data_IF_098339163758
#
_entry.id   IF_098339163758
#
_cell.length_a   1.000
_cell.length_b   1.000
_cell.length_c   1.000
_cell.angle_alpha   90.00
_cell.angle_beta   90.00
_cell.angle_gamma   90.00
#
_symmetry.space_group_name_H-M   'P 1'
#
loop_
_entity.id
_entity.type
_entity.pdbx_description
1 polymer ?
#
# COMPACT_ATOMS: atom_id res chain seq x y z
N UNK A 1 -21.46 -6.35 -19.58
CA UNK A 1 -21.35 -7.37 -18.48
C UNK A 1 -20.40 -6.55 -17.04
N UNK A 2 -20.84 -6.13 -16.04
CA UNK A 2 -19.81 -5.67 -14.67
C UNK A 2 -18.68 -6.73 -14.57
N UNK A 3 -17.28 -6.62 -14.94
CA UNK A 3 -16.48 -7.27 -14.07
C UNK A 3 -16.68 -7.70 -12.79
N UNK A 4 -16.82 -8.85 -12.47
CA UNK A 4 -16.68 -9.34 -11.32
C UNK A 4 -15.92 -9.03 -10.17
N UNK A 5 -16.24 -8.52 -8.90
CA UNK A 5 -15.41 -8.12 -7.85
C UNK A 5 -14.85 -9.17 -7.18
N UNK A 6 -13.56 -9.01 -7.38
CA UNK A 6 -12.33 -9.76 -6.34
C UNK A 6 -12.59 -9.37 -5.13
N UNK A 7 -12.54 -10.86 -4.13
CA UNK A 7 -12.46 -10.09 -2.55
C UNK A 7 -10.98 -10.93 -2.30
N UNK A 8 -10.08 -9.93 -1.28
CA UNK A 8 -8.94 -10.35 -0.95
C UNK A 8 -8.71 -10.59 0.20
N UNK A 9 -8.19 -11.20 1.34
CA UNK A 9 -7.18 -11.13 2.33
C UNK A 9 -6.64 -11.05 2.58
N UNK A 10 -6.34 -9.45 2.91
CA UNK A 10 -4.75 -9.13 3.52
C UNK A 10 -3.92 -9.82 4.55
N UNK A 11 -2.55 -10.49 4.01
CA UNK A 11 -1.62 -10.63 4.83
C UNK A 11 -1.83 -10.40 6.35
N UNK A 12 -1.62 -9.15 6.15
CA UNK A 12 -1.64 -8.49 7.89
C UNK A 12 -3.11 -8.80 8.88
N UNK A 13 -4.10 -8.86 8.04
CA UNK A 13 -5.12 -9.54 9.01
C UNK A 13 -4.91 -10.79 10.11
N UNK A 14 -4.23 -11.73 9.75
CA UNK A 14 -3.94 -12.78 10.26
C UNK A 14 -2.79 -12.58 11.63
N UNK A 15 -2.15 -11.23 11.81
CA UNK A 15 -1.21 -11.16 12.60
C UNK A 15 -1.73 -12.00 13.75
N UNK A 16 -0.89 -12.16 14.85
CA UNK A 16 0.47 -12.36 14.81
C UNK A 16 0.41 -13.63 14.18
N UNK A 17 0.00 -14.18 13.24
CA UNK A 17 0.12 -15.17 12.16
C UNK A 17 1.19 -14.86 11.19
N UNK A 18 2.07 -15.59 10.54
CA UNK A 18 2.60 -15.40 9.29
C UNK A 18 1.84 -15.32 8.00
N UNK A 19 2.59 -14.38 6.77
CA UNK A 19 1.75 -14.71 5.71
C UNK A 19 1.00 -15.70 4.87
N UNK A 20 2.03 -17.21 5.55
CA UNK A 20 1.14 -18.47 4.69
C UNK A 20 0.06 -18.82 6.04
N UNK A 21 -0.05 -18.23 7.09
CA UNK A 21 -1.83 -18.34 7.68
C UNK A 21 -2.93 -17.92 6.73
N UNK A 22 -2.67 -16.15 5.81
CA UNK A 22 -3.32 -15.58 5.24
C UNK A 22 -3.69 -16.17 3.63
N UNK A 23 -2.86 -17.17 3.40
CA UNK A 23 -2.68 -18.14 2.15
C UNK A 23 -3.30 -19.48 2.72
N UNK A 24 -3.34 -20.11 3.56
CA UNK A 24 -3.89 -20.98 4.17
C UNK A 24 -5.73 -20.56 4.22
N UNK A 25 -5.87 -19.76 4.71
CA UNK A 25 -7.27 -19.04 5.35
C UNK A 25 -7.88 -18.76 4.11
N UNK A 26 -7.21 -17.92 3.08
CA UNK A 26 -7.89 -17.54 1.82
C UNK A 26 -8.81 -18.83 0.47
N UNK A 27 -7.43 -19.74 0.92
CA UNK A 27 -7.97 -21.24 0.79
C UNK A 27 -9.04 -21.66 0.86
N UNK A 28 -9.04 -21.85 2.45
CA UNK A 28 -10.26 -22.46 3.26
C UNK A 28 -11.40 -21.94 2.99
N UNK A 29 -11.42 -20.13 3.08
CA UNK A 29 -12.25 -19.37 3.36
C UNK A 29 -13.18 -18.39 1.87
N UNK A 30 -12.72 -19.83 0.48
CA UNK A 30 -13.21 -19.24 -0.24
C UNK A 30 -12.72 -17.82 -1.40
N UNK A 31 -11.86 -16.79 -0.48
CA UNK A 31 -11.36 -15.70 -0.79
C UNK A 31 -10.75 -15.99 -2.74
N UNK A 32 -11.05 -14.90 -2.95
CA UNK A 32 -10.53 -14.81 -4.70
C UNK A 32 -8.90 -14.59 -4.90
N UNK A 33 -8.00 -14.47 -3.52
CA UNK A 33 -7.10 -14.05 -3.38
C UNK A 33 -6.48 -13.34 -2.54
N UNK A 34 -4.76 -12.82 -2.23
CA UNK A 34 -4.28 -12.37 -1.10
C UNK A 34 -4.20 -10.59 -1.55
N UNK A 35 -4.15 -9.92 -0.82
CA UNK A 35 -2.98 -9.08 -0.40
C UNK A 35 -1.87 -8.78 0.42
N UNK A 36 -0.47 -8.97 -0.37
CA UNK A 36 0.82 -9.15 0.17
C UNK A 36 1.02 -7.64 0.85
N UNK A 37 0.89 -7.62 2.26
CA UNK A 37 1.44 -6.66 3.12
C UNK A 37 3.07 -6.98 3.33
N UNK A 38 3.84 -6.31 2.40
CA UNK A 38 5.07 -6.45 2.84
C UNK A 38 5.73 -5.34 4.05
N UNK A 39 5.85 -6.37 5.12
CA UNK A 39 6.97 -6.13 6.15
C UNK A 39 7.51 -6.80 6.64
N UNK A 40 8.07 -6.51 8.50
CA UNK A 40 9.24 -7.08 8.25
C UNK A 40 9.39 -8.57 8.45
N UNK A 41 8.97 -9.17 8.29
CA UNK A 41 8.99 -10.78 8.30
C UNK A 41 9.50 -11.25 6.97
N UNK A 42 10.60 -12.14 6.90
CA UNK A 42 10.95 -12.16 5.69
C UNK A 42 10.65 -12.26 4.12
N UNK A 43 9.53 -13.59 4.32
CA UNK A 43 8.57 -14.24 3.79
C UNK A 43 8.10 -12.95 2.65
N UNK A 44 7.68 -12.20 3.55
CA UNK A 44 6.60 -11.15 2.60
C UNK A 44 7.64 -10.57 1.94
N UNK A 45 8.87 -10.39 1.76
CA UNK A 45 9.92 -9.70 1.24
C UNK A 45 10.50 -10.14 0.33
N UNK A 46 10.15 -11.55 0.16
CA UNK A 46 11.03 -12.34 -1.11
C UNK A 46 10.04 -12.87 -1.56
N UNK A 47 9.69 -12.39 -2.90
CA UNK A 47 8.98 -12.69 -4.37
C UNK A 47 9.11 -13.91 -4.69
N UNK A 48 9.79 -14.85 -4.84
CA UNK A 48 10.24 -16.53 -4.85
C UNK A 48 8.93 -17.15 -3.77
N UNK A 49 9.14 -16.82 -2.16
CA UNK A 49 9.00 -17.32 -1.24
C UNK A 49 7.62 -17.20 -1.20
N UNK A 50 6.77 -15.84 -1.76
CA UNK A 50 5.64 -15.77 -2.24
C UNK A 50 4.81 -16.33 -3.03
N UNK A 51 5.41 -16.27 -3.96
CA UNK A 51 5.27 -17.20 -5.58
C UNK A 51 5.01 -18.79 -5.20
N UNK A 52 5.95 -19.73 -4.28
CA UNK A 52 5.42 -20.63 -3.71
C UNK A 52 4.62 -20.90 -2.92
N UNK A 53 3.76 -20.11 -1.90
CA UNK A 53 2.78 -20.14 -1.18
C UNK A 53 1.84 -19.49 -2.07
N UNK A 54 1.57 -18.97 -3.04
CA UNK A 54 0.61 -18.72 -3.81
C UNK A 54 0.52 -20.00 -4.63
N UNK A 55 1.40 -20.88 -5.16
CA UNK A 55 1.27 -21.90 -6.01
C UNK A 55 0.65 -23.32 -5.10
N UNK A 56 1.01 -23.01 -4.16
CA UNK A 56 0.90 -24.26 -2.90
C UNK A 56 -0.83 -24.74 -2.46
N UNK A 57 -1.30 -23.16 -1.86
CA UNK A 57 -2.19 -22.93 -1.91
C UNK A 57 -3.07 -22.86 -2.93
N UNK A 58 -3.05 -22.26 -4.46
CA UNK A 58 -3.61 -22.02 -5.27
C UNK A 58 -4.22 -20.41 -4.81
N UNK A 59 -3.85 -19.64 -4.36
CA UNK A 59 -4.44 -18.66 -4.06
C UNK A 59 -3.64 -17.38 -4.80
N UNK A 60 -4.17 -16.96 -5.59
CA UNK A 60 -3.23 -15.42 -6.29
C UNK A 60 -3.25 -14.69 -5.26
N UNK A 61 -2.03 -13.75 -5.86
CA UNK A 61 -1.80 -12.35 -5.00
C UNK A 61 -2.69 -11.38 -6.01
N UNK A 62 -3.07 -10.33 -5.60
CA UNK A 62 -3.93 -9.15 -6.32
C UNK A 62 -3.85 -8.33 -6.41
N UNK A 63 -3.31 -7.77 -4.78
CA UNK A 63 -2.04 -6.91 -4.80
C UNK A 63 -1.32 -6.70 -4.21
N UNK A 64 -0.26 -6.32 -4.29
CA UNK A 64 1.09 -5.71 -3.43
C UNK A 64 1.07 -4.47 -2.68
N UNK A 65 0.82 -4.30 -0.79
CA UNK A 65 0.95 -3.07 -0.31
C UNK A 65 2.35 -2.94 -0.08
N UNK A 66 3.07 -1.70 -0.88
CA UNK A 66 4.37 -1.23 -0.55
C UNK A 66 4.70 -1.20 0.87
N UNK A 67 5.61 -1.10 1.42
CA UNK A 67 5.90 -0.95 2.66
C UNK A 67 6.64 0.54 3.23
N UNK A 68 5.70 1.39 3.04
CA UNK A 68 5.49 2.64 3.35
C UNK A 68 5.53 3.15 4.42
N UNK A 69 4.83 2.64 5.64
CA UNK A 69 4.68 2.55 7.21
C UNK A 69 5.95 3.00 7.80
N UNK A 70 6.01 3.32 8.95
CA UNK A 70 7.08 4.00 9.96
C UNK A 70 7.54 2.63 10.06
N UNK A 71 6.50 1.87 10.30
CA UNK A 71 7.06 0.39 11.21
C UNK A 71 7.60 -0.56 9.90
N UNK A 72 7.77 -0.30 8.41
CA UNK A 72 8.40 -0.75 7.79
C UNK A 72 9.59 -0.32 7.14
N UNK A 73 10.23 0.90 7.62
CA UNK A 73 10.93 1.94 7.24
C UNK A 73 12.26 1.86 6.63
N UNK A 74 12.41 0.30 7.41
CA UNK A 74 13.88 -0.61 6.86
C UNK A 74 13.66 -1.38 6.24
N UNK A 75 12.11 -2.03 5.82
CA UNK A 75 12.23 -2.94 4.77
C UNK A 75 12.36 -2.52 3.61
N UNK A 76 13.06 -3.30 2.82
CA UNK A 76 13.92 -3.09 1.35
C UNK A 76 14.74 -1.55 1.23
N UNK A 77 15.44 -1.06 2.34
CA UNK A 77 15.53 -0.18 2.80
C UNK A 77 15.21 1.28 2.40
N UNK A 78 15.85 2.33 2.92
CA UNK A 78 15.47 3.35 3.66
C UNK A 78 14.72 4.41 2.73
N UNK A 79 15.07 4.02 1.33
CA UNK A 79 14.68 5.12 0.05
C UNK A 79 13.11 4.90 -0.28
N UNK A 80 12.48 5.92 0.01
CA UNK A 80 10.72 5.45 -0.64
C UNK A 80 10.88 5.12 -1.95
N UNK A 81 11.55 6.18 -2.93
CA UNK A 81 11.55 6.24 -3.96
C UNK A 81 12.01 4.78 -4.61
N UNK A 82 12.62 3.83 -4.23
CA UNK A 82 13.25 2.53 -4.98
C UNK A 82 12.58 1.45 -3.73
N UNK A 83 11.62 1.87 -2.91
CA UNK A 83 10.54 0.93 -2.22
C UNK A 83 9.42 1.00 -2.96
N UNK A 84 8.77 2.05 -3.91
CA UNK A 84 7.66 1.76 -5.24
C UNK A 84 8.10 1.21 -5.95
N UNK A 85 9.22 1.22 -6.67
CA UNK A 85 9.82 1.08 -7.85
C UNK A 85 9.60 -0.68 -7.36
N UNK A 86 10.14 -1.28 -6.75
CA UNK A 86 10.24 -2.73 -6.21
C UNK A 86 9.00 -3.16 -5.65
N UNK A 87 8.04 -2.36 -5.55
CA UNK A 87 6.66 -2.97 -4.92
C UNK A 87 5.95 -3.59 -6.67
N UNK A 88 6.54 -2.22 -7.82
CA UNK A 88 5.87 -2.75 -9.00
C UNK A 88 6.38 -4.16 -9.21
N UNK A 89 7.68 -4.15 -9.55
CA UNK A 89 8.61 -5.13 -10.00
C UNK A 89 7.97 -6.49 -9.18
N UNK A 90 7.50 -6.09 -7.95
CA UNK A 90 6.62 -7.75 -7.24
C UNK A 90 5.30 -8.30 -7.20
N UNK A 91 4.92 -6.80 -7.64
CA UNK A 91 3.45 -6.88 -7.73
C UNK A 91 3.42 -7.44 -9.75
N UNK A 92 4.63 -7.13 -10.33
CA UNK A 92 4.61 -7.62 -11.93
C UNK A 92 4.96 -9.42 -11.87
N UNK A 93 6.20 -9.71 -11.26
CA UNK A 93 6.50 -11.26 -10.93
C UNK A 93 5.51 -12.06 -10.29
N UNK A 94 4.82 -11.04 -9.28
CA UNK A 94 3.40 -12.24 -8.80
C UNK A 94 2.23 -12.47 -9.54
N UNK A 95 1.82 -12.08 -10.86
CA UNK A 95 0.71 -11.32 -11.12
C UNK A 95 -0.10 -10.69 -10.90
N UNK A 96 0.39 -9.88 -9.88
CA UNK A 96 -0.98 -8.84 -8.71
C UNK A 96 -1.28 -7.69 -9.91
N UNK A 97 -1.81 -7.13 -10.18
CA UNK A 97 -2.37 -6.05 -10.60
C UNK A 97 -2.55 -4.42 -10.02
N UNK A 98 -2.30 -4.35 -8.74
CA UNK A 98 -2.23 -3.53 -8.25
C UNK A 98 -0.98 -3.91 -6.83
N UNK A 99 -0.60 -2.14 -6.78
CA UNK A 99 0.12 -1.92 -5.79
C UNK A 99 -0.06 -0.66 -4.78
N UNK A 100 -0.49 -1.17 -3.49
CA UNK A 100 -1.04 -0.02 -2.60
C UNK A 100 0.09 0.49 -2.54
N UNK A 101 0.15 1.62 -1.91
CA UNK A 101 0.72 2.87 -1.47
C UNK A 101 0.09 3.92 -0.13
N UNK A 102 1.32 4.41 0.10
CA UNK A 102 0.46 5.28 1.16
C UNK A 102 1.13 6.74 0.66
N UNK A 103 0.50 7.80 0.81
CA UNK A 103 0.97 9.14 0.82
C UNK A 103 2.34 9.56 1.41
N UNK A 104 3.21 10.32 0.79
CA UNK A 104 4.34 10.51 1.59
C UNK A 104 4.57 11.37 3.17
N UNK A 105 4.76 10.49 3.96
CA UNK A 105 4.39 11.52 5.36
C UNK A 105 4.97 13.05 5.16
N UNK A 106 4.33 13.99 6.01
CA UNK A 106 4.89 15.00 5.46
C UNK A 106 6.05 15.66 6.26
N UNK A 107 6.99 15.05 6.54
CA UNK A 107 8.41 15.49 6.76
C UNK A 107 9.30 14.39 5.58
N UNK A 108 8.67 14.12 4.79
CA UNK A 108 9.51 13.56 3.31
C UNK A 108 9.33 14.65 2.20
N UNK A 109 9.59 15.58 2.32
CA UNK A 109 9.26 16.45 1.61
C UNK A 109 9.97 16.40 0.11
N UNK A 110 11.19 16.03 -0.12
CA UNK A 110 11.59 15.59 -1.02
C UNK A 110 10.80 14.56 -1.65
N UNK A 111 10.67 13.85 -1.11
CA UNK A 111 9.92 12.57 -1.54
C UNK A 111 8.46 13.18 -2.09
N UNK A 112 7.82 13.87 -1.54
CA UNK A 112 6.65 14.42 -1.13
C UNK A 112 6.50 15.05 -3.00
N UNK A 113 7.81 15.97 -3.27
CA UNK A 113 7.78 17.08 -4.85
C UNK A 113 7.63 15.74 -5.78
N UNK A 114 8.55 14.85 -5.89
CA UNK A 114 8.49 14.07 -7.08
C UNK A 114 7.50 12.84 -6.74
N UNK A 115 6.82 12.67 -5.99
CA UNK A 115 5.82 11.26 -5.70
C UNK A 115 4.91 10.99 -7.02
N UNK A 116 4.12 12.20 -7.12
CA UNK A 116 3.11 12.16 -8.34
C UNK A 116 3.75 11.69 -10.23
N UNK A 117 4.51 12.46 -9.55
CA UNK A 117 5.83 11.98 -11.04
C UNK A 117 6.03 10.44 -11.40
N UNK A 118 6.63 9.77 -10.31
CA UNK A 118 7.05 8.55 -10.21
C UNK A 118 6.02 7.77 -10.60
N UNK A 119 4.81 8.04 -9.86
CA UNK A 119 3.54 7.38 -9.72
C UNK A 119 3.21 7.24 -11.50
N UNK A 120 3.18 8.43 -11.91
CA UNK A 120 2.58 8.61 -13.44
C UNK A 120 3.79 7.73 -14.50
N UNK A 121 5.15 8.38 -14.02
CA UNK A 121 6.08 7.31 -14.79
C UNK A 121 6.36 5.74 -14.25
N UNK A 122 5.80 5.41 -13.35
CA UNK A 122 5.50 3.63 -13.30
C UNK A 122 4.69 3.13 -13.90
N UNK A 123 3.21 3.95 -13.84
CA UNK A 123 2.27 3.72 -14.51
C UNK A 123 2.12 3.56 -16.17
N UNK A 124 3.17 4.51 -16.71
CA UNK A 124 3.57 4.71 -18.15
C UNK A 124 4.14 3.29 -18.50
N UNK A 125 4.95 2.40 -17.54
CA UNK A 125 5.48 2.07 -18.01
C UNK A 125 5.51 0.58 -17.47
N UNK A 126 4.42 0.55 -16.91
CA UNK A 126 3.75 -1.35 -16.47
C UNK A 126 2.29 -1.29 -16.56
N UNK A 127 2.25 -2.67 -16.64
CA UNK A 127 0.28 -2.59 -16.39
C UNK A 127 -0.28 -2.67 -14.79
N UNK A 128 0.45 -2.39 -14.04
CA UNK A 128 0.25 -2.28 -12.45
C UNK A 128 -0.37 -1.30 -12.12
N UNK A 129 -1.48 -1.05 -11.85
CA UNK A 129 -2.26 0.08 -11.12
C UNK A 129 -1.16 0.58 -9.85
N UNK A 130 -0.93 1.47 -9.36
CA UNK A 130 -1.01 2.42 -8.36
C UNK A 130 -2.19 3.02 -7.30
N UNK A 131 -2.61 2.24 -6.76
CA UNK A 131 -3.81 3.07 -5.95
C UNK A 131 -3.03 3.19 -4.42
N UNK A 132 -3.48 5.07 -4.47
CA UNK A 132 -2.93 5.40 -3.41
C UNK A 132 -3.98 5.89 -2.24
N UNK A 133 -3.16 5.44 -1.33
CA UNK A 133 -4.20 5.04 0.07
C UNK A 133 -4.63 6.00 1.09
N UNK A 134 -5.60 6.54 0.96
CA UNK A 134 -5.66 7.90 1.83
C UNK A 134 -5.65 7.44 3.40
N UNK A 135 -4.17 7.65 3.93
CA UNK A 135 -3.63 7.67 5.66
C UNK A 135 -5.11 8.35 6.16
N UNK A 136 -5.72 7.70 7.04
CA UNK A 136 -6.29 8.17 8.35
C UNK A 136 -4.94 9.48 9.20
N UNK A 137 -5.56 10.62 9.38
CA UNK A 137 -5.24 11.44 9.74
C UNK A 137 -4.55 10.87 11.25
N UNK A 138 -2.92 10.90 11.17
CA UNK A 138 -2.76 9.96 12.75
C UNK A 138 -2.62 11.02 14.09
N UNK A 139 -3.45 10.17 14.63
CA UNK A 139 -3.81 11.13 16.06
C UNK A 139 -2.53 10.87 17.05
N UNK A 140 -2.10 11.89 16.84
CA UNK A 140 -0.80 12.50 17.38
C UNK A 140 -1.23 12.69 18.80
N UNK A 141 -2.39 13.41 19.24
CA UNK A 141 -3.07 13.61 20.56
C UNK A 141 -3.37 12.55 21.35
N UNK A 142 -3.25 11.34 20.88
CA UNK A 142 -2.89 10.57 21.93
C UNK A 142 -1.49 10.31 22.68
N UNK A 143 -0.43 11.10 21.84
CA UNK A 143 0.56 11.22 22.48
C UNK A 143 0.63 12.74 23.26
N UNK A 144 -0.25 13.30 22.63
CA UNK A 144 0.39 15.05 23.00
C UNK A 144 -0.90 15.91 24.33
N UNK A 145 -1.64 15.02 24.56
CA UNK A 145 -2.76 15.38 25.23
C UNK A 145 -3.97 16.16 24.11
N UNK A 146 -5.26 16.26 25.37
CA UNK A 146 -6.76 16.88 24.64
C UNK A 146 -6.62 18.42 24.14
N UNK A 147 -6.33 18.71 23.14
CA UNK A 147 -6.65 19.96 22.60
C UNK A 147 -6.70 20.40 21.16
N UNK A 148 -6.87 19.06 20.27
CA UNK A 148 -6.79 19.60 18.64
C UNK A 148 -7.91 19.35 18.34
N UNK A 149 -9.01 20.39 17.77
CA UNK A 149 -9.91 19.86 16.94
C UNK A 149 -9.72 19.33 15.70
N UNK A 150 -10.88 18.61 15.31
CA UNK A 150 -10.49 17.90 13.78
C UNK A 150 -11.01 19.01 13.10
N UNK A 151 -10.88 20.34 12.75
CA UNK A 151 -10.48 21.20 11.86
C UNK A 151 -8.81 21.89 12.24
N UNK A 152 -8.34 21.70 13.14
CA UNK A 152 -7.04 21.74 13.17
C UNK A 152 -5.91 20.34 12.91
N UNK A 153 -6.85 19.60 12.54
CA UNK A 153 -6.43 17.97 12.20
C UNK A 153 -5.89 18.61 10.20
N UNK A 154 -7.87 19.14 9.97
CA UNK A 154 -7.34 18.75 8.30
C UNK A 154 -6.47 20.02 7.91
N UNK A 155 -6.18 20.86 8.51
CA UNK A 155 -5.07 22.16 8.19
C UNK A 155 -3.70 21.64 8.83
N UNK A 156 -3.68 20.48 9.57
CA UNK A 156 -1.97 19.74 9.64
C UNK A 156 -2.03 18.14 8.64
N UNK A 157 -3.01 17.78 8.76
CA UNK A 157 -3.09 16.34 7.61
C UNK A 157 -2.80 16.71 6.15
N UNK A 158 -2.47 17.63 5.57
CA UNK A 158 -2.07 18.31 4.28
C UNK A 158 -0.92 16.99 3.90
N UNK A 159 -1.56 16.16 3.13
CA UNK A 159 -1.14 15.28 1.89
C UNK A 159 -1.03 16.35 1.09
N UNK A 160 -0.68 16.34 0.11
CA UNK A 160 -0.98 16.99 -1.63
C UNK A 160 -1.97 17.91 -1.40
N UNK A 161 -1.81 19.52 -2.11
CA UNK A 161 -2.60 20.38 -1.75
C UNK A 161 -4.39 19.76 -2.85
N UNK A 162 -5.15 19.58 -2.70
CA UNK A 162 -6.26 19.20 -3.37
C UNK A 162 -6.14 20.53 -4.59
N UNK A 163 -6.41 19.64 -5.66
CA UNK A 163 -6.69 20.69 -6.97
C UNK A 163 -7.52 22.00 -6.86
N UNK A 164 -7.45 22.86 -6.86
CA UNK A 164 -8.31 24.22 -7.08
C UNK A 164 -9.22 24.07 -7.76
N UNK A 165 -10.54 23.93 -7.13
CA UNK A 165 -11.46 24.21 -7.98
C UNK A 165 -12.28 25.45 -8.59
N UNK A 166 -11.50 25.94 -9.45
CA UNK A 166 -11.82 26.52 -10.53
C UNK A 166 -13.50 27.03 -10.48
N UNK A 167 -13.62 28.13 -9.41
CA UNK A 167 -15.25 28.92 -9.09
C UNK A 167 -15.14 29.33 -10.65
N UNK A 168 -16.29 28.84 -11.51
CA UNK A 168 -16.90 29.39 -12.41
C UNK A 168 -17.47 30.44 -11.87
N UNK A 169 -17.44 31.84 -11.69
CA UNK A 169 -18.11 32.87 -11.85
C UNK A 169 -18.48 33.73 -12.75
N UNK A 170 -19.72 32.95 -13.69
CA UNK A 170 -20.59 33.83 -14.54
C UNK A 170 -21.73 34.87 -13.82
#
# INVERSE_FOLDING_TARGET
MRPAIKVGLSTASVYPLRAEAAFEYAARLGYDGVELMVWAESVSQDVAAVKKLSQRYRVPVLSVHAPCLLISQRVWGANPVSKLDRSVRAAEQLGAQTVVVHQPFRWQRRYAEGFSEQVATLEASSDVLIAVENMFPFRADRFFGPGQSLERMRKRGGGLAQPQQERDDA
#
